data_IF_206335900979
#
_entry.id   IF_206335900979
#
_cell.length_a   1.000
_cell.length_b   1.000
_cell.length_c   1.000
_cell.angle_alpha   90.00
_cell.angle_beta   90.00
_cell.angle_gamma   90.00
#
_symmetry.space_group_name_H-M   'P 1'
#
loop_
_entity.id
_entity.type
_entity.pdbx_description
1 polymer ?
#
# COMPACT_ATOMS: atom_id res chain seq x y z
N UNK A 1 -8.64 -15.73 3.95
CA UNK A 1 -7.85 -14.90 4.77
C UNK A 1 -6.50 -14.69 3.55
N UNK A 2 -6.54 -13.12 3.69
CA UNK A 2 -5.21 -12.86 2.87
C UNK A 2 -3.92 -12.95 3.51
N UNK A 3 -3.54 -13.95 3.19
CA UNK A 3 -1.84 -14.61 4.04
C UNK A 3 -1.13 -13.45 3.60
N UNK A 4 -0.72 -12.07 4.47
CA UNK A 4 0.40 -11.26 4.07
C UNK A 4 1.51 -11.51 3.58
N UNK A 5 1.67 -11.11 2.17
CA UNK A 5 2.98 -11.58 1.64
C UNK A 5 3.98 -10.94 2.86
N UNK A 6 4.70 -12.00 3.08
CA UNK A 6 5.87 -11.43 4.42
C UNK A 6 6.95 -12.00 3.22
N UNK A 7 7.12 -11.06 2.68
CA UNK A 7 8.68 -11.42 1.76
C UNK A 7 8.69 -9.71 1.46
N UNK A 8 10.14 -9.51 1.10
CA UNK A 8 10.79 -8.53 0.62
C UNK A 8 10.42 -8.30 -0.98
N UNK A 9 9.46 -6.94 -1.08
CA UNK A 9 9.04 -6.52 -2.68
C UNK A 9 9.67 -5.41 -3.00
N UNK A 10 10.37 -5.21 -3.91
CA UNK A 10 10.63 -4.25 -4.33
C UNK A 10 9.49 -3.14 -4.91
N UNK A 11 9.69 -1.64 -4.49
CA UNK A 11 8.50 -0.97 -4.38
C UNK A 11 9.37 0.14 -5.50
N UNK A 12 8.35 0.29 -6.80
CA UNK A 12 8.72 0.95 -7.65
C UNK A 12 7.76 1.96 -8.38
N UNK A 13 8.32 3.55 -8.26
CA UNK A 13 7.53 4.55 -8.53
C UNK A 13 7.90 5.37 -9.65
N UNK A 14 6.97 6.29 -10.46
CA UNK A 14 7.18 6.86 -11.87
C UNK A 14 7.86 7.89 -10.97
N UNK A 15 8.70 8.85 -11.76
CA UNK A 15 9.37 9.75 -11.62
C UNK A 15 8.07 11.33 -11.51
N UNK A 16 8.18 12.54 -10.41
CA UNK A 16 7.37 13.16 -9.67
C UNK A 16 6.33 13.90 -10.53
N UNK A 17 6.93 14.00 -11.44
CA UNK A 17 6.13 14.33 -12.72
C UNK A 17 4.78 13.66 -13.72
N UNK A 18 4.91 12.50 -12.81
CA UNK A 18 4.28 11.52 -13.22
C UNK A 18 3.57 10.89 -12.25
N UNK A 19 3.11 11.67 -11.09
CA UNK A 19 2.50 10.77 -9.94
C UNK A 19 3.21 10.37 -9.41
N UNK A 20 4.42 10.64 -9.43
CA UNK A 20 5.59 9.41 -8.15
C UNK A 20 5.69 9.62 -6.92
N UNK A 21 5.82 9.24 -5.99
CA UNK A 21 6.20 9.01 -4.75
C UNK A 21 7.37 9.51 -3.98
N UNK A 22 7.49 10.46 -3.31
CA UNK A 22 8.83 10.61 -2.45
C UNK A 22 8.64 10.04 -1.24
N UNK A 23 9.21 9.09 -1.05
CA UNK A 23 9.54 8.60 0.39
C UNK A 23 11.05 9.00 1.31
N UNK A 24 10.62 9.37 2.68
CA UNK A 24 12.14 10.24 3.63
C UNK A 24 12.44 8.70 4.06
N UNK A 25 13.50 8.73 4.29
CA UNK A 25 14.44 7.42 5.10
C UNK A 25 14.34 7.58 6.42
N UNK A 26 13.35 6.70 7.06
CA UNK A 26 13.70 6.77 8.18
C UNK A 26 12.76 7.44 8.75
N UNK A 27 11.47 7.24 8.26
CA UNK A 27 10.04 6.91 8.26
C UNK A 27 9.08 5.69 7.92
N UNK A 28 8.47 5.20 9.00
CA UNK A 28 7.25 4.14 8.42
C UNK A 28 6.08 4.96 7.80
N UNK A 29 5.67 4.43 7.05
CA UNK A 29 4.17 4.32 5.78
C UNK A 29 3.47 3.25 5.70
N UNK A 30 1.72 4.15 5.73
CA UNK A 30 0.86 3.01 5.30
C UNK A 30 1.07 3.03 3.92
N UNK A 31 1.02 2.06 3.09
CA UNK A 31 1.05 2.30 2.25
C UNK A 31 0.15 1.06 1.49
N UNK A 32 -0.42 1.66 0.02
CA UNK A 32 -1.46 1.01 -0.92
C UNK A 32 -0.75 0.92 -2.24
N UNK A 33 -0.40 -0.32 -2.48
CA UNK A 33 0.26 -0.41 -4.20
C UNK A 33 -0.20 -1.43 -4.85
N UNK A 34 -0.13 -1.39 -6.13
CA UNK A 34 -0.60 -2.89 -6.96
C UNK A 34 0.64 -3.31 -7.05
N UNK A 35 0.27 -4.92 -7.72
CA UNK A 35 1.08 -5.43 -8.53
C UNK A 35 1.54 -5.02 -9.20
N UNK A 36 2.88 -5.17 -10.09
CA UNK A 36 3.71 -4.70 -11.10
C UNK A 36 3.76 -6.14 -12.00
N UNK A 37 4.29 -5.75 -12.89
CA UNK A 37 4.35 -7.27 -13.69
C UNK A 37 4.46 -8.08 -13.24
N UNK A 38 5.60 -8.70 -12.21
CA UNK A 38 5.59 -9.58 -11.83
C UNK A 38 4.96 -9.57 -10.08
N UNK A 39 4.74 -10.84 -9.56
CA UNK A 39 4.81 -10.54 -7.59
C UNK A 39 5.20 -10.20 -7.31
N UNK A 40 6.83 -10.16 -7.34
CA UNK A 40 7.64 -9.26 -6.18
C UNK A 40 7.77 -7.73 -5.99
N UNK A 41 7.21 -7.40 -7.55
CA UNK A 41 7.67 -6.37 -7.81
C UNK A 41 5.81 -5.83 -7.28
N UNK A 42 6.04 -4.19 -6.37
CA UNK A 42 4.77 -3.46 -5.82
C UNK A 42 4.93 -2.10 -6.86
N UNK A 43 3.90 -1.45 -7.84
CA UNK A 43 3.76 0.07 -8.10
C UNK A 43 3.26 1.13 -7.15
N UNK A 44 3.96 2.29 -6.53
CA UNK A 44 3.35 3.10 -6.16
C UNK A 44 2.97 4.18 -6.38
N UNK A 45 2.00 4.96 -6.28
CA UNK A 45 1.76 6.26 -6.91
C UNK A 45 1.24 7.47 -6.40
N UNK A 46 1.27 8.28 -6.28
CA UNK A 46 0.73 9.93 -5.75
C UNK A 46 -0.99 9.23 -5.34
N UNK A 47 -1.71 9.22 -6.55
CA UNK A 47 -2.91 8.83 -6.78
C UNK A 47 -3.34 7.42 -5.49
N UNK A 48 -2.79 6.94 -4.71
CA UNK A 48 -2.71 5.86 -3.47
C UNK A 48 -2.49 6.35 -2.58
N UNK A 49 -3.17 5.82 -1.49
CA UNK A 49 -2.31 5.95 0.12
C UNK A 49 -1.29 5.80 0.27
N UNK A 50 -0.82 6.61 0.87
CA UNK A 50 1.10 6.96 0.93
C UNK A 50 0.97 8.18 2.01
N UNK A 51 0.51 7.45 3.43
CA UNK A 51 0.76 8.04 4.90
C UNK A 51 1.73 8.08 5.64
N UNK A 52 2.54 8.90 5.96
CA UNK A 52 3.39 8.80 7.21
C UNK A 52 2.58 7.77 8.40
N UNK A 53 3.33 6.95 9.19
CA UNK A 53 2.39 5.75 10.06
C UNK A 53 1.78 6.44 11.14
N UNK A 54 3.00 7.29 11.86
CA UNK A 54 2.25 8.62 12.51
C UNK A 54 0.85 9.06 12.03
N UNK A 55 0.54 9.47 10.94
CA UNK A 55 -0.41 10.38 10.58
C UNK A 55 -2.05 9.50 10.72
N UNK A 56 -1.34 8.31 10.45
CA UNK A 56 -2.67 7.22 10.13
C UNK A 56 -3.50 7.19 11.65
N UNK A 57 -5.34 7.46 11.51
CA UNK A 57 -5.27 7.26 12.87
C UNK A 57 -5.74 6.24 13.46
N UNK A 58 -6.02 6.18 14.73
CA UNK A 58 -6.15 5.07 15.39
C UNK A 58 -7.97 3.85 14.82
N UNK A 59 -8.22 4.63 14.15
CA UNK A 59 -9.59 3.67 13.52
C UNK A 59 -9.18 3.22 12.80
N UNK A 60 -8.57 3.94 11.66
CA UNK A 60 -7.81 3.19 10.34
C UNK A 60 -7.19 2.24 10.76
N UNK A 61 -6.46 2.32 11.59
CA UNK A 61 -5.27 1.22 12.14
C UNK A 61 -6.29 0.04 12.13
N UNK A 62 -7.16 0.27 13.41
CA UNK A 62 -7.90 -1.10 14.07
C UNK A 62 -8.37 -1.60 12.67
N UNK A 63 -8.98 -1.17 11.54
CA UNK A 63 -9.51 -1.57 10.76
C UNK A 63 -9.15 -2.48 9.70
N UNK A 64 -7.77 -2.09 9.45
CA UNK A 64 -6.84 -2.60 8.98
C UNK A 64 -6.67 -3.88 9.21
N UNK A 65 -6.31 -3.72 10.67
CA UNK A 65 -5.78 -5.16 11.78
C UNK A 65 -6.67 -5.76 11.89
N UNK A 66 -8.03 -5.82 11.71
CA UNK A 66 -9.82 -6.36 12.34
C UNK A 66 -10.06 -7.43 10.64
N UNK A 67 -9.08 -7.03 9.38
CA UNK A 67 -9.55 -7.18 8.29
C UNK A 67 -11.50 -6.39 8.11
N UNK A 68 -11.57 -5.05 8.24
CA UNK A 68 -12.94 -4.85 7.89
C UNK A 68 -13.01 -4.04 6.83
N UNK A 69 -11.59 -3.75 6.36
CA UNK A 69 -11.12 -3.18 4.98
C UNK A 69 -11.69 -4.19 4.03
N UNK A 70 -11.42 -5.07 4.27
CA UNK A 70 -11.91 -6.83 3.51
C UNK A 70 -13.06 -6.82 2.80
N UNK A 71 -13.44 -6.77 3.82
CA UNK A 71 -15.87 -6.73 3.77
C UNK A 71 -16.12 -5.90 3.50
N UNK A 72 -15.51 -4.84 2.71
CA UNK A 72 -15.81 -3.44 1.49
C UNK A 72 -15.29 -3.80 0.38
N UNK A 73 -14.10 -4.62 0.37
CA UNK A 73 -13.90 -5.14 -1.45
C UNK A 73 -14.39 -6.51 -1.74
N UNK A 74 -15.32 -5.35 -2.96
CA UNK A 74 -15.81 -7.23 -3.39
C UNK A 74 -14.61 -7.45 -5.06
N UNK A 75 -14.13 -8.74 -4.60
CA UNK A 75 -13.65 -9.61 -5.51
C UNK A 75 -14.51 -9.66 -6.71
N UNK A 76 -14.41 -8.89 -7.63
CA UNK A 76 -14.98 -9.43 -8.80
C UNK A 76 -14.22 -10.29 -9.43
N UNK A 77 -14.57 -11.58 -10.00
CA UNK A 77 -13.73 -12.45 -10.54
C UNK A 77 -13.93 -12.45 -11.98
N UNK A 78 -12.67 -12.02 -12.39
CA UNK A 78 -12.93 -11.38 -13.77
C UNK A 78 -11.72 -12.84 -14.06
#
# INVERSE_FOLDING_TARGET
MYKGVQGKAELISPPQSSCGVFLENGNEYLISASYGFNLNTKFLSECRINLKWNQVTKNLREKLNNGEIDKYCKINNF
#
